data_IF_759725526407
#
_entry.id   IF_759725526407
#
_cell.length_a   1.000
_cell.length_b   1.000
_cell.length_c   1.000
_cell.angle_alpha   90.00
_cell.angle_beta   90.00
_cell.angle_gamma   90.00
#
_symmetry.space_group_name_H-M   'P 1'
#
loop_
_entity.id
_entity.type
_entity.pdbx_description
1 polymer ?
#
# COMPACT_ATOMS: atom_id res chain seq x y z
N UNK A 1 30.94 20.09 21.48
CA UNK A 1 31.18 18.36 20.87
C UNK A 1 29.66 18.13 19.92
N UNK A 2 29.63 19.25 18.51
CA UNK A 2 28.76 19.08 17.68
C UNK A 2 28.93 17.31 16.98
N UNK A 3 28.21 16.53 17.48
CA UNK A 3 27.97 15.29 16.76
C UNK A 3 27.19 15.82 15.74
N UNK A 4 27.15 15.54 14.43
CA UNK A 4 26.28 15.04 13.20
C UNK A 4 25.05 14.68 13.20
N UNK A 5 23.87 15.41 13.75
CA UNK A 5 22.69 14.10 13.47
C UNK A 5 22.66 13.22 12.95
N UNK A 6 22.96 13.04 11.71
CA UNK A 6 23.11 11.82 11.21
C UNK A 6 24.34 10.78 11.49
N UNK A 7 25.53 11.23 12.59
CA UNK A 7 26.10 10.08 13.03
C UNK A 7 25.11 9.51 14.19
N UNK A 8 24.13 10.54 15.10
CA UNK A 8 23.51 10.05 16.01
C UNK A 8 22.47 8.81 15.28
N UNK A 9 21.82 9.03 14.72
CA UNK A 9 20.89 8.56 13.57
C UNK A 9 21.88 7.11 12.99
N UNK A 10 22.41 7.04 12.82
CA UNK A 10 23.08 6.13 11.98
C UNK A 10 23.87 5.03 13.66
N UNK A 11 24.32 5.45 14.53
CA UNK A 11 24.59 5.22 16.04
C UNK A 11 23.19 4.35 16.35
N UNK A 12 21.98 4.94 15.98
CA UNK A 12 20.86 4.19 16.29
C UNK A 12 20.17 3.26 15.66
N UNK A 13 20.40 3.75 14.03
CA UNK A 13 20.07 2.44 13.44
C UNK A 13 20.68 1.33 12.93
N UNK A 14 22.02 1.35 13.28
CA UNK A 14 23.52 0.47 12.91
C UNK A 14 23.43 0.67 11.15
N UNK A 15 22.90 1.65 10.34
CA UNK A 15 23.13 1.83 9.00
C UNK A 15 23.44 3.24 8.58
N UNK A 16 23.91 2.88 7.42
CA UNK A 16 24.26 4.53 6.94
C UNK A 16 22.85 5.11 5.93
N UNK A 17 22.30 5.88 6.73
CA UNK A 17 21.01 6.67 6.29
C UNK A 17 21.13 7.52 4.78
N UNK A 18 22.24 7.35 4.60
CA UNK A 18 22.21 7.67 3.01
C UNK A 18 21.41 7.17 1.85
N UNK A 19 20.19 6.54 2.32
CA UNK A 19 19.61 5.75 1.42
C UNK A 19 18.47 4.78 2.03
N UNK A 20 17.26 6.12 2.35
CA UNK A 20 16.22 5.44 2.86
C UNK A 20 15.32 4.38 2.39
N UNK A 21 15.41 5.19 0.88
CA UNK A 21 14.72 4.45 -0.25
C UNK A 21 15.34 3.68 -1.38
N UNK A 22 14.73 2.65 -1.16
CA UNK A 22 15.31 2.10 -2.18
C UNK A 22 15.12 2.60 -3.81
N UNK A 23 16.13 2.18 -4.75
CA UNK A 23 16.11 2.72 -5.94
C UNK A 23 14.94 1.78 -7.06
N UNK A 24 13.93 2.10 -7.74
CA UNK A 24 12.80 1.26 -7.90
C UNK A 24 13.38 1.60 -9.59
N UNK A 25 13.21 0.74 -10.53
CA UNK A 25 13.27 1.23 -11.85
C UNK A 25 11.73 0.54 -12.44
N UNK A 26 11.47 0.81 -13.20
CA UNK A 26 10.05 0.34 -14.24
C UNK A 26 9.69 0.68 -15.44
N UNK A 27 10.14 0.03 -16.41
CA UNK A 27 10.53 0.11 -17.37
C UNK A 27 8.77 -0.49 -18.78
N UNK A 28 7.82 -0.73 -17.43
CA UNK A 28 6.37 -1.32 -18.19
C UNK A 28 5.63 0.05 -18.61
N UNK A 29 5.20 -0.46 -19.84
CA UNK A 29 4.65 0.46 -20.27
C UNK A 29 2.52 -0.82 -20.25
N UNK A 30 2.61 -1.31 -19.86
CA UNK A 30 1.47 -2.19 -20.01
C UNK A 30 0.60 -1.87 -18.80
N UNK A 31 -0.47 -1.08 -18.87
CA UNK A 31 -1.25 -0.72 -18.03
C UNK A 31 -2.27 -1.79 -17.17
N UNK A 32 -2.16 -1.64 -15.44
CA UNK A 32 -3.06 -2.80 -14.77
C UNK A 32 -4.01 -1.90 -14.37
N UNK A 33 -3.84 -0.71 -13.96
CA UNK A 33 -4.99 -0.02 -13.05
C UNK A 33 -5.39 1.15 -14.42
N UNK A 34 -6.85 1.74 -14.47
CA UNK A 34 -6.89 2.80 -14.80
C UNK A 34 -8.00 2.78 -14.37
N UNK A 35 -8.30 4.57 -13.77
CA UNK A 35 -9.69 5.53 -13.61
C UNK A 35 -10.06 6.37 -14.21
N UNK A 36 -11.26 6.76 -14.83
CA UNK A 36 -11.78 7.61 -15.39
C UNK A 36 -13.04 8.06 -14.98
N UNK A 37 -12.86 9.37 -14.70
CA UNK A 37 -13.73 10.41 -14.49
C UNK A 37 -14.33 10.11 -13.01
N UNK A 38 -13.95 9.53 -12.13
CA UNK A 38 -14.21 9.16 -10.65
C UNK A 38 -14.57 10.37 -9.91
N UNK A 39 -15.94 10.09 -9.51
CA UNK A 39 -16.25 11.07 -7.99
C UNK A 39 -17.22 10.60 -7.04
N UNK A 40 -16.83 11.15 -6.13
CA UNK A 40 -17.54 10.80 -4.79
C UNK A 40 -18.73 10.78 -4.22
N UNK A 41 -19.51 10.37 -3.39
CA UNK A 41 -20.90 10.53 -3.51
C UNK A 41 -20.93 11.81 -2.32
N UNK A 42 -19.77 11.83 -1.72
CA UNK A 42 -19.71 12.69 -0.32
C UNK A 42 -19.07 13.93 -0.54
N UNK A 43 -18.35 14.32 -2.22
CA UNK A 43 -18.27 15.31 -2.24
C UNK A 43 -16.34 15.27 -2.22
N UNK A 44 -15.78 14.64 -1.49
CA UNK A 44 -14.67 14.40 -0.82
C UNK A 44 -13.33 14.31 -1.94
N UNK A 45 -13.91 13.89 -3.58
CA UNK A 45 -13.10 13.81 -4.48
C UNK A 45 -14.17 14.14 -6.03
N UNK A 46 -13.60 14.78 -6.86
CA UNK A 46 -14.30 14.78 -8.46
C UNK A 46 -13.20 14.76 -9.31
N UNK A 47 -13.85 14.11 -10.61
CA UNK A 47 -12.90 14.20 -11.76
C UNK A 47 -11.57 13.42 -12.08
N UNK A 48 -11.83 12.27 -11.21
CA UNK A 48 -10.02 12.06 -11.03
C UNK A 48 -9.92 10.86 -12.02
N UNK A 49 -8.69 10.64 -12.85
CA UNK A 49 -8.35 10.40 -13.67
C UNK A 49 -6.72 10.30 -13.49
N UNK A 50 -6.13 8.49 -13.70
CA UNK A 50 -4.70 8.27 -13.67
C UNK A 50 -5.30 6.89 -14.26
N UNK A 51 -3.39 5.90 -14.11
CA UNK A 51 -3.36 5.11 -14.75
C UNK A 51 -2.41 4.52 -13.69
N UNK A 52 -2.34 3.25 -13.62
CA UNK A 52 -1.57 2.56 -13.01
C UNK A 52 -0.61 1.46 -13.97
N UNK A 53 0.94 1.14 -14.47
CA UNK A 53 1.46 0.34 -15.44
C UNK A 53 1.75 -0.60 -14.08
N UNK A 54 2.34 -1.81 -14.86
CA UNK A 54 2.52 -3.03 -14.38
C UNK A 54 3.71 -3.13 -13.56
N UNK A 55 3.78 -3.46 -11.78
CA UNK A 55 5.42 -3.27 -11.37
C UNK A 55 5.54 -1.77 -11.13
N UNK A 56 4.53 -0.97 -11.07
CA UNK A 56 4.96 0.39 -11.11
C UNK A 56 4.54 0.65 -9.58
N UNK A 57 5.14 1.44 -9.10
CA UNK A 57 4.80 2.36 -7.69
C UNK A 57 4.24 3.55 -8.01
N UNK A 58 2.79 4.08 -7.73
CA UNK A 58 2.37 5.22 -8.10
C UNK A 58 1.74 6.05 -6.94
N UNK A 59 2.70 7.27 -6.81
CA UNK A 59 2.16 7.80 -5.63
C UNK A 59 0.67 8.68 -5.77
N UNK A 60 0.33 8.86 -4.20
CA UNK A 60 -1.16 10.13 -4.42
C UNK A 60 -0.54 10.69 -2.98
N UNK A 61 -0.26 11.73 -3.84
CA UNK A 61 0.35 13.10 -2.71
C UNK A 61 -0.97 14.13 -2.87
N UNK A 62 -0.26 15.01 -1.63
CA UNK A 62 -1.64 15.94 -0.82
C UNK A 62 -2.13 16.55 0.16
N UNK A 63 -1.88 17.09 0.78
CA UNK A 63 -2.68 17.66 2.18
C UNK A 63 -3.00 17.12 3.00
N UNK A 64 -3.12 16.40 4.21
CA UNK A 64 -4.51 16.52 5.09
C UNK A 64 -5.48 16.31 5.35
N UNK A 65 -6.80 15.80 4.59
CA UNK A 65 -7.91 16.33 4.05
C UNK A 65 -8.14 17.03 2.53
N UNK A 66 -6.96 16.35 1.63
CA UNK A 66 -7.32 16.40 0.15
C UNK A 66 -7.99 15.41 -0.47
N UNK A 67 -8.23 14.19 -0.05
CA UNK A 67 -9.13 13.48 -0.83
C UNK A 67 -8.40 11.80 -0.67
N UNK A 68 -7.32 12.11 -0.55
CA UNK A 68 -6.22 10.69 -0.61
C UNK A 68 -6.87 9.44 -0.22
N UNK A 69 -6.95 8.86 0.75
CA UNK A 69 -7.67 7.83 1.66
C UNK A 69 -9.55 7.59 1.18
N UNK A 70 -9.58 8.93 0.78
CA UNK A 70 -11.24 8.66 0.29
C UNK A 70 -11.42 7.90 -1.00
N UNK A 71 -10.63 8.53 -1.85
CA UNK A 71 -10.39 8.06 -3.03
C UNK A 71 -10.23 6.79 -3.40
N UNK A 72 -8.57 6.16 -2.72
CA UNK A 72 -8.43 4.70 -2.14
C UNK A 72 -9.34 3.85 -1.84
N UNK A 73 -10.03 4.07 -1.08
CA UNK A 73 -11.17 3.34 -0.19
C UNK A 73 -12.19 3.33 -1.23
N UNK A 74 -12.60 4.27 -1.99
CA UNK A 74 -13.31 4.17 -3.34
C UNK A 74 -13.04 3.40 -4.72
N UNK A 75 -11.62 3.79 -4.99
CA UNK A 75 -11.23 2.54 -5.88
C UNK A 75 -11.52 0.78 -5.23
N UNK A 76 -11.31 0.56 -3.63
CA UNK A 76 -11.73 -0.48 -3.13
C UNK A 76 -13.51 -0.73 -3.39
N UNK A 77 -13.95 -0.07 -3.30
CA UNK A 77 -15.31 -0.03 -3.02
C UNK A 77 -15.54 -0.27 -1.83
N UNK A 78 -14.74 0.43 -0.68
CA UNK A 78 -15.29 0.61 0.50
C UNK A 78 -16.26 2.04 0.76
N UNK A 79 -15.80 2.99 -0.05
CA UNK A 79 -16.88 3.88 -0.28
C UNK A 79 -17.57 4.11 -1.65
N UNK A 80 -18.65 5.03 -1.56
CA UNK A 80 -19.83 4.77 -2.78
C UNK A 80 -19.32 5.81 -3.61
N UNK A 81 -19.37 5.71 -5.11
CA UNK A 81 -19.37 6.71 -5.91
C UNK A 81 -20.17 7.15 -6.85
N UNK A 82 -20.87 8.25 -7.38
CA UNK A 82 -21.60 8.45 -7.79
C UNK A 82 -21.30 8.20 -9.21
N UNK A 83 -19.90 8.42 -10.18
CA UNK A 83 -19.74 7.68 -11.54
C UNK A 83 -18.81 8.04 -11.55
N UNK A 84 -18.35 7.49 -13.22
CA UNK A 84 -16.67 7.63 -13.03
C UNK A 84 -16.63 5.82 -13.56
N UNK A 85 -15.65 5.66 -14.15
CA UNK A 85 -15.06 3.67 -14.28
C UNK A 85 -13.77 3.65 -14.06
N UNK A 86 -13.22 2.22 -13.66
CA UNK A 86 -12.62 1.45 -13.04
C UNK A 86 -11.99 0.33 -13.80
N UNK A 87 -10.95 0.08 -14.49
CA UNK A 87 -10.15 -1.02 -15.38
C UNK A 87 -8.86 -1.37 -14.73
N UNK A 88 -9.16 -2.92 -15.04
CA UNK A 88 -8.28 -3.50 -14.64
C UNK A 88 -8.07 -4.54 -15.67
N UNK A 89 -6.58 -4.73 -16.32
CA UNK A 89 -6.03 -5.29 -17.15
C UNK A 89 -6.81 -4.58 -18.87
N UNK A 90 -7.19 -4.04 -18.44
CA UNK A 90 -8.07 -2.64 -19.39
C UNK A 90 -9.73 -3.15 -19.86
N UNK A 91 -9.89 -4.30 -18.61
CA UNK A 91 -11.33 -4.17 -18.66
C UNK A 91 -12.09 -3.56 -18.15
N UNK A 92 -13.17 -3.21 -17.89
CA UNK A 92 -14.51 -1.80 -17.16
C UNK A 92 -14.77 -3.31 -15.90
N UNK A 93 -14.33 -3.07 -15.09
CA UNK A 93 -15.41 -3.34 -13.58
C UNK A 93 -15.79 -2.77 -12.95
N UNK A 94 -17.07 -3.60 -12.18
CA UNK A 94 -18.00 -3.05 -11.24
C UNK A 94 -17.68 -2.81 -9.69
N UNK A 95 -17.34 -2.37 -9.01
CA UNK A 95 -16.72 -2.30 -7.91
C UNK A 95 -17.97 -1.62 -6.87
N UNK A 96 -18.81 -2.04 -6.38
CA UNK A 96 -19.81 -1.85 -5.05
C UNK A 96 -19.53 -2.42 -4.19
N UNK A 97 -18.58 -3.48 -3.65
CA UNK A 97 -18.22 -3.80 -2.82
C UNK A 97 -16.83 -4.07 -2.26
N UNK A 98 -15.61 -3.92 -1.58
CA UNK A 98 -14.29 -4.76 -1.34
C UNK A 98 -14.07 -5.85 -1.47
N UNK A 99 -15.08 -7.13 -1.38
CA UNK A 99 -14.99 -7.84 -2.36
C UNK A 99 -14.45 -8.16 -3.49
N UNK A 100 -15.70 -7.14 -3.99
CA UNK A 100 -15.49 -6.96 -5.84
C UNK A 100 -14.45 -6.64 -6.16
N UNK A 101 -13.67 -5.29 -5.66
CA UNK A 101 -12.35 -5.08 -5.32
C UNK A 101 -11.10 -6.27 -5.78
N UNK A 102 -11.10 -7.42 -4.33
CA UNK A 102 -10.56 -8.42 -4.24
C UNK A 102 -10.34 -9.45 -5.18
N UNK A 103 -11.90 -9.52 -5.40
CA UNK A 103 -12.30 -10.59 -6.68
C UNK A 103 -11.35 -10.42 -7.82
N UNK A 104 -11.50 -8.82 -8.59
CA UNK A 104 -10.66 -8.02 -9.29
C UNK A 104 -9.17 -8.00 -9.28
N UNK A 105 -8.63 -8.51 -8.29
CA UNK A 105 -6.97 -8.10 -7.82
C UNK A 105 -6.69 -6.64 -7.21
N UNK A 106 -7.89 -5.98 -6.49
CA UNK A 106 -7.44 -4.90 -5.92
C UNK A 106 -7.65 -4.88 -4.31
N UNK A 107 -6.52 -5.34 -3.54
CA UNK A 107 -6.50 -5.56 -2.40
C UNK A 107 -5.89 -3.65 -1.99
N UNK A 108 -6.56 -3.74 -0.96
CA UNK A 108 -6.07 -2.12 0.47
C UNK A 108 -5.77 -2.51 1.61
N UNK A 109 -4.46 -2.32 1.88
CA UNK A 109 -3.61 -2.22 3.25
C UNK A 109 -3.87 -0.84 4.13
N UNK A 110 -4.80 -0.98 4.92
CA UNK A 110 -5.23 0.38 5.31
C UNK A 110 -4.33 0.81 6.39
N UNK A 111 -4.82 2.37 7.01
CA UNK A 111 -3.84 3.05 7.79
C UNK A 111 -3.18 2.69 8.86
N UNK A 112 -5.08 2.21 9.68
CA UNK A 112 -4.81 1.81 11.05
C UNK A 112 -5.05 0.45 11.02
N UNK A 113 -3.83 -0.42 10.72
CA UNK A 113 -3.60 -1.48 10.91
C UNK A 113 -4.20 -2.70 12.19
N UNK A 114 -4.49 -1.68 13.34
CA UNK A 114 -4.86 -2.16 15.07
C UNK A 114 -6.34 -2.56 14.66
N UNK A 115 -6.86 -1.52 14.15
CA UNK A 115 -8.66 -1.46 14.36
C UNK A 115 -8.94 -2.10 13.19
N UNK A 116 -8.49 -1.89 11.61
CA UNK A 116 -9.12 -2.09 10.35
C UNK A 116 -8.18 -3.21 9.86
N UNK A 117 -7.00 -3.52 10.22
CA UNK A 117 -6.42 -4.75 9.36
C UNK A 117 -5.96 -5.73 10.41
N UNK A 118 -5.58 -6.06 11.44
CA UNK A 118 -4.88 -7.27 12.27
C UNK A 118 -6.04 -7.35 13.31
N UNK A 119 -6.74 -8.64 13.81
CA UNK A 119 -7.15 -9.21 14.96
C UNK A 119 -5.84 -9.49 15.80
N UNK A 120 -5.79 -8.42 16.79
CA UNK A 120 -4.60 -8.48 17.42
C UNK A 120 -4.44 -9.68 18.49
N UNK A 121 -4.72 -10.33 19.24
CA UNK A 121 -5.45 -11.55 20.16
C UNK A 121 -5.32 -12.61 19.43
N UNK A 122 -5.38 -12.42 17.63
CA UNK A 122 -5.65 -13.74 17.44
C UNK A 122 -4.09 -13.88 16.89
N UNK A 123 -3.98 -15.65 16.79
CA UNK A 123 -2.55 -15.41 15.88
C UNK A 123 -2.19 -15.18 14.47
N UNK A 124 -0.60 -14.92 14.52
CA UNK A 124 -0.07 -14.37 12.76
C UNK A 124 -0.63 -15.41 12.05
N UNK A 125 -1.22 -17.17 12.23
CA UNK A 125 -1.72 -17.69 11.44
C UNK A 125 -3.20 -17.62 11.21
N UNK A 126 -3.81 -17.19 12.39
CA UNK A 126 -5.07 -17.41 11.67
C UNK A 126 -5.46 -16.09 11.14
N UNK A 127 -4.38 -15.00 11.33
CA UNK A 127 -4.37 -13.57 11.09
C UNK A 127 -4.59 -13.56 9.39
N UNK A 128 -3.48 -14.44 8.72
CA UNK A 128 -3.18 -15.05 7.65
C UNK A 128 -4.56 -15.54 6.93
N UNK A 129 -5.09 -16.58 7.66
CA UNK A 129 -6.20 -17.48 7.32
C UNK A 129 -7.16 -17.03 6.81
N UNK A 130 -7.36 -15.67 7.45
CA UNK A 130 -9.12 -14.93 7.58
C UNK A 130 -9.39 -14.25 6.27
N UNK A 131 -8.50 -13.75 6.04
CA UNK A 131 -8.19 -13.73 4.34
C UNK A 131 -8.66 -13.87 3.04
N UNK A 132 -7.82 -15.55 3.67
CA UNK A 132 -7.95 -16.24 2.73
C UNK A 132 -8.74 -17.46 2.57
N UNK A 133 -9.57 -17.56 3.60
CA UNK A 133 -10.58 -18.46 4.02
C UNK A 133 -11.40 -19.10 2.67
N UNK A 134 -11.51 -18.92 1.56
CA UNK A 134 -12.25 -19.64 0.68
C UNK A 134 -11.31 -20.27 -0.35
N UNK A 135 -10.08 -19.89 0.14
CA UNK A 135 -8.90 -21.42 -0.47
C UNK A 135 -8.80 -22.62 0.32
N UNK A 136 -9.38 -22.23 1.49
CA UNK A 136 -8.71 -23.40 2.13
C UNK A 136 -10.46 -24.58 2.09
N UNK A 137 -11.31 -23.36 1.79
CA UNK A 137 -12.74 -24.23 1.49
C UNK A 137 -13.61 -25.00 0.56
N UNK A 138 -12.63 -25.51 -0.41
CA UNK A 138 -12.55 -25.99 -1.62
C UNK A 138 -12.48 -27.59 -1.46
N UNK A 139 -12.97 -28.13 0.01
CA UNK A 139 -12.91 -29.81 0.25
C UNK A 139 -14.41 -29.43 1.46
N UNK A 140 -14.75 -28.55 1.62
CA UNK A 140 -15.67 -28.51 2.71
C UNK A 140 -15.47 -28.75 4.00
N UNK A 141 -13.96 -29.25 4.25
CA UNK A 141 -12.89 -29.16 5.49
C UNK A 141 -11.64 -28.65 5.53
N UNK A 142 -11.77 -27.43 6.73
CA UNK A 142 -10.16 -27.39 6.52
C UNK A 142 -9.46 -27.51 7.62
N UNK A 143 -8.42 -28.06 7.32
CA UNK A 143 -6.94 -28.53 7.65
C UNK A 143 -6.39 -27.45 8.75
N UNK A 144 -6.02 -27.72 9.80
CA UNK A 144 -5.36 -26.87 10.64
C UNK A 144 -3.61 -26.70 9.95
N UNK A 145 -3.53 -28.08 9.89
CA UNK A 145 -1.97 -28.11 9.11
C UNK A 145 -1.94 -27.42 7.91
N UNK A 146 -2.89 -27.52 6.93
CA UNK A 146 -2.31 -26.76 5.73
C UNK A 146 -2.50 -25.34 5.91
N UNK A 147 -3.54 -24.27 6.83
CA UNK A 147 -3.72 -23.13 7.43
C UNK A 147 -2.04 -22.95 7.77
N UNK A 148 -1.34 -23.55 9.01
CA UNK A 148 -0.23 -23.23 9.47
C UNK A 148 0.71 -23.53 8.13
N UNK A 149 0.69 -24.36 7.78
CA UNK A 149 1.71 -24.29 6.39
C UNK A 149 1.76 -23.06 5.76
N UNK A 150 0.42 -22.74 4.97
CA UNK A 150 0.07 -21.54 4.33
C UNK A 150 0.74 -20.34 4.74
N UNK A 151 0.09 -19.69 6.61
CA UNK A 151 0.68 -19.07 7.21
C UNK A 151 2.38 -19.27 7.44
N UNK A 152 3.15 -20.00 7.17
CA UNK A 152 4.39 -20.05 7.62
C UNK A 152 5.04 -20.00 6.11
N UNK A 153 4.84 -20.09 5.38
CA UNK A 153 5.21 -19.90 3.68
C UNK A 153 5.28 -17.81 3.55
N UNK A 154 4.15 -17.43 4.17
CA UNK A 154 3.52 -15.99 3.93
C UNK A 154 4.23 -15.09 5.06
N UNK A 155 4.37 -15.54 6.53
CA UNK A 155 5.82 -15.42 7.33
C UNK A 155 7.00 -15.17 6.79
N UNK A 156 7.53 -16.09 6.22
CA UNK A 156 8.66 -16.42 5.42
C UNK A 156 8.57 -15.19 4.43
N UNK A 157 7.86 -15.73 3.41
CA UNK A 157 7.95 -14.48 2.16
C UNK A 157 8.38 -13.15 2.96
N UNK A 158 7.54 -12.75 3.43
CA UNK A 158 7.72 -11.39 3.96
C UNK A 158 8.28 -10.79 4.92
N UNK A 159 8.86 -11.58 5.68
CA UNK A 159 10.80 -11.85 6.43
C UNK A 159 9.97 -11.55 7.81
N UNK A 160 8.62 -11.63 8.12
CA UNK A 160 8.13 -10.94 9.81
C UNK A 160 8.79 -12.09 10.55
N UNK A 161 9.36 -11.36 11.47
CA UNK A 161 10.18 -11.66 12.84
C UNK A 161 9.25 -12.12 13.93
N UNK A 162 8.27 -13.39 13.76
CA UNK A 162 7.43 -13.89 14.52
C UNK A 162 7.13 -15.27 14.02
N UNK A 163 6.51 -16.31 15.28
CA UNK A 163 6.16 -17.46 14.96
C UNK A 163 4.35 -17.99 14.52
N UNK A 164 4.54 -18.79 13.74
CA UNK A 164 2.29 -19.02 13.33
C UNK A 164 1.48 -19.09 14.10
N UNK A 165 2.24 -19.41 15.24
CA UNK A 165 1.44 -19.73 16.41
C UNK A 165 1.68 -18.60 17.81
N UNK A 166 2.24 -17.09 17.66
CA UNK A 166 2.34 -16.63 18.39
C UNK A 166 1.36 -15.03 17.89
N UNK A 167 0.65 -14.47 19.02
CA UNK A 167 -0.17 -13.88 18.85
C UNK A 167 -0.07 -12.37 18.03
N UNK A 168 -0.58 -11.72 17.56
CA UNK A 168 0.04 -10.25 16.35
C UNK A 168 0.12 -9.13 17.33
N UNK A 169 -0.46 -8.87 18.38
CA UNK A 169 0.13 -7.99 19.69
C UNK A 169 1.40 -8.15 19.79
N UNK A 170 1.88 -9.01 19.88
CA UNK A 170 3.75 -8.83 20.56
C UNK A 170 4.32 -9.11 19.40
N UNK A 171 4.27 -8.68 18.02
CA UNK A 171 5.08 -8.37 16.95
C UNK A 171 5.17 -6.35 17.45
N UNK A 172 6.49 -6.54 16.63
CA UNK A 172 6.64 -4.77 16.68
C UNK A 172 5.85 -4.50 15.47
N UNK A 173 5.95 -2.79 15.41
CA UNK A 173 4.77 -2.53 14.63
C UNK A 173 4.95 -2.45 12.96
N UNK A 174 6.73 -2.47 12.88
CA UNK A 174 7.03 -2.99 11.65
C UNK A 174 6.54 -4.74 10.97
N UNK A 175 6.93 -5.67 11.70
CA UNK A 175 5.88 -6.93 11.80
C UNK A 175 4.90 -7.32 11.97
N UNK A 176 4.21 -6.35 12.27
CA UNK A 176 2.44 -6.50 12.20
C UNK A 176 2.24 -5.58 10.70
N UNK A 177 2.74 -4.54 10.20
CA UNK A 177 3.09 -4.30 9.00
C UNK A 177 3.26 -5.31 8.16
N UNK A 178 4.18 -6.17 7.85
CA UNK A 178 4.61 -7.09 7.24
C UNK A 178 3.52 -8.16 7.60
N UNK A 179 3.25 -8.64 8.61
CA UNK A 179 2.19 -9.28 8.73
C UNK A 179 1.08 -8.89 8.09
N UNK A 180 -0.11 -7.84 8.17
CA UNK A 180 -0.91 -7.52 7.67
C UNK A 180 -0.64 -7.52 5.66
N UNK A 181 0.64 -7.05 5.26
CA UNK A 181 0.76 -7.18 3.82
C UNK A 181 0.78 -9.14 3.65
N UNK A 182 1.46 -9.82 4.14
CA UNK A 182 1.67 -10.63 4.19
C UNK A 182 0.00 -11.94 4.19
N UNK A 183 -1.21 -11.12 4.64
CA UNK A 183 -2.47 -11.54 4.44
C UNK A 183 -2.86 -11.27 3.28
N UNK A 184 -2.78 -10.20 2.13
CA UNK A 184 -3.10 -10.22 1.22
C UNK A 184 -2.29 -10.37 0.19
N UNK A 185 -0.96 -10.48 0.29
CA UNK A 185 -0.09 -10.91 -0.89
C UNK A 185 -0.50 -12.79 -1.60
N UNK A 186 -1.22 -13.70 -0.70
CA UNK A 186 -1.33 -14.89 -1.13
C UNK A 186 -2.45 -14.75 -1.81
N UNK A 187 -3.25 -13.86 -2.07
CA UNK A 187 -4.08 -13.71 -2.99
C UNK A 187 -3.98 -13.11 -4.39
N UNK A 188 -2.33 -13.17 -4.68
CA UNK A 188 -2.11 -12.42 -6.13
C UNK A 188 -2.53 -11.26 -6.23
N UNK A 189 -2.83 -10.52 -5.29
CA UNK A 189 -3.07 -9.28 -6.10
C UNK A 189 -2.15 -8.43 -7.59
N UNK A 190 -3.39 -7.85 -8.64
CA UNK A 190 -2.55 -7.24 -9.20
C UNK A 190 -2.33 -5.70 -8.91
N UNK A 191 -3.41 -4.97 -8.27
CA UNK A 191 -2.71 -3.97 -7.46
C UNK A 191 -3.03 -3.56 -5.96
N UNK A 192 -1.96 -3.56 -5.68
CA UNK A 192 -1.90 -3.04 -4.17
C UNK A 192 -1.94 -1.97 -3.64
N UNK A 193 -2.90 -1.34 -2.46
CA UNK A 193 -2.87 0.01 -2.64
C UNK A 193 -2.08 -0.35 -0.96
N UNK A 194 -1.49 0.79 -0.60
CA UNK A 194 -0.60 1.40 0.75
C UNK A 194 -1.45 2.44 0.77
N UNK A 195 -2.41 2.72 2.31
CA UNK A 195 -2.99 4.03 2.40
C UNK A 195 -1.83 4.33 4.35
N UNK A 196 -1.28 5.29 4.17
CA UNK A 196 -0.04 5.50 5.35
C UNK A 196 0.96 4.54 5.57
N UNK A 197 1.77 3.81 5.03
CA UNK A 197 2.01 2.25 4.63
C UNK A 197 2.75 2.62 6.35
N UNK A 198 4.02 3.57 6.62
CA UNK A 198 4.55 3.13 7.68
C UNK A 198 4.17 4.21 8.89
N UNK A 199 2.98 4.70 9.16
CA UNK A 199 2.61 5.69 10.15
C UNK A 199 2.67 4.69 11.32
N UNK A 200 3.13 5.36 12.48
CA UNK A 200 3.35 4.74 13.51
C UNK A 200 4.35 3.69 13.94
N UNK A 201 5.39 3.61 12.79
CA UNK A 201 6.25 2.43 12.65
C UNK A 201 7.30 3.12 12.95
N UNK A 202 8.57 2.76 13.39
CA UNK A 202 10.09 2.99 14.14
C UNK A 202 10.86 3.52 12.53
N UNK A 203 11.83 4.14 12.69
CA UNK A 203 12.70 5.06 11.46
C UNK A 203 12.99 3.60 11.01
N UNK A 204 13.77 2.51 11.60
CA UNK A 204 14.81 1.20 11.19
C UNK A 204 13.55 0.33 10.37
N UNK A 205 12.14 0.22 11.29
CA UNK A 205 11.59 -0.58 10.11
C UNK A 205 10.88 -0.32 9.47
N UNK A 206 10.55 1.10 8.48
CA UNK A 206 10.07 1.43 7.54
C UNK A 206 11.10 1.40 6.58
N UNK A 207 12.62 1.24 6.07
CA UNK A 207 12.95 0.80 5.47
C UNK A 207 12.92 -0.89 5.24
N UNK A 208 12.81 -1.25 6.12
CA UNK A 208 12.36 -2.71 5.60
C UNK A 208 10.74 -3.24 4.52
N UNK A 209 9.77 -1.87 5.24
CA UNK A 209 8.20 -2.29 4.38
C UNK A 209 8.80 -1.54 3.09
N UNK A 210 10.03 -0.59 2.84
CA UNK A 210 10.00 -0.46 1.45
C UNK A 210 10.89 -1.09 0.70
N UNK A 211 11.25 -2.09 1.45
CA UNK A 211 12.28 -2.96 0.27
C UNK A 211 11.01 -4.14 0.25
N UNK A 212 9.88 -4.48 0.90
CA UNK A 212 8.97 -5.21 0.40
C UNK A 212 7.99 -4.55 -0.34
N UNK A 213 7.87 -3.39 -0.10
CA UNK A 213 7.65 -2.54 -1.46
C UNK A 213 8.13 -2.66 -2.96
N UNK A 214 9.53 -2.25 -2.70
CA UNK A 214 10.46 -2.96 -4.13
C UNK A 214 9.93 -4.30 -4.00
N UNK A 215 10.53 -5.31 -4.12
CA UNK A 215 9.83 -6.06 -4.05
C UNK A 215 8.85 -7.12 -4.78
N UNK A 216 7.62 -6.57 -4.46
CA UNK A 216 6.14 -6.72 -4.87
C UNK A 216 6.05 -6.18 -6.16
N UNK A 217 6.68 -4.72 -6.38
CA UNK A 217 6.84 -4.28 -8.04
C UNK A 217 7.52 -4.77 -8.68
N UNK A 218 9.16 -4.77 -8.59
CA UNK A 218 9.37 -5.68 -9.34
C UNK A 218 9.42 -7.39 -9.63
N UNK A 219 8.10 -7.73 -8.78
CA UNK A 219 7.34 -9.23 -8.96
C UNK A 219 6.50 -9.18 -10.02
N UNK A 220 6.02 -7.51 -10.17
CA UNK A 220 5.21 -7.20 -11.35
C UNK A 220 3.68 -6.96 -10.67
N UNK A 221 3.72 -6.47 -9.33
CA UNK A 221 2.62 -5.90 -8.74
C UNK A 221 2.43 -4.35 -8.97
N UNK A 222 1.74 -4.34 -9.38
CA UNK A 222 1.48 -2.25 -9.51
C UNK A 222 0.92 -1.84 -8.18
N UNK A 223 1.63 -0.75 -7.70
CA UNK A 223 1.60 -0.42 -6.20
C UNK A 223 0.99 0.90 -5.88
N UNK A 224 -0.22 1.31 -5.38
CA UNK A 224 -0.80 2.56 -5.08
C UNK A 224 -0.13 2.57 -3.83
N UNK A 225 0.93 4.15 -3.49
CA UNK A 225 1.30 4.52 -1.97
C UNK A 225 0.60 6.07 -1.99
N UNK A 226 -0.13 5.86 -1.03
CA UNK A 226 -0.82 7.28 -0.38
C UNK A 226 -0.22 7.42 1.27
N UNK A 227 0.68 8.47 1.20
CA UNK A 227 0.98 8.94 2.10
C UNK A 227 0.94 10.75 2.66
N UNK A 228 1.12 11.25 3.76
CA UNK A 228 1.18 12.29 4.32
C UNK A 228 2.68 12.93 4.07
N UNK A 229 3.49 11.92 4.44
CA UNK A 229 5.22 12.10 3.93
C UNK A 229 5.19 12.00 2.58
N UNK A 230 5.33 13.69 2.43
CA UNK A 230 6.12 13.97 0.89
C UNK A 230 7.19 13.43 0.66
N UNK A 231 8.28 13.07 1.63
CA UNK A 231 9.41 12.29 1.54
C UNK A 231 9.17 11.14 1.13
N UNK A 232 8.52 10.57 2.15
CA UNK A 232 7.66 8.81 1.53
C UNK A 232 7.47 8.70 -0.03
N UNK A 233 6.32 9.52 -0.44
CA UNK A 233 5.76 9.73 -2.12
C UNK A 233 7.01 9.73 -3.07
N UNK A 234 7.78 10.83 -2.86
CA UNK A 234 8.50 10.88 -3.51
C UNK A 234 9.53 10.35 -3.63
N UNK A 235 9.84 9.49 -2.53
CA UNK A 235 11.29 8.41 -2.54
C UNK A 235 10.97 7.17 -3.14
N UNK A 236 9.43 7.19 -3.30
CA UNK A 236 9.03 5.85 -3.62
C UNK A 236 8.65 5.52 -5.04
N UNK A 237 7.75 6.53 -5.45
CA UNK A 237 6.97 6.49 -6.49
C UNK A 237 7.61 7.30 -8.02
N UNK A 238 7.50 5.97 -8.94
CA UNK A 238 7.26 6.77 -10.38
C UNK A 238 6.98 7.69 -10.68
N UNK A 239 5.91 7.76 -10.40
CA UNK A 239 4.67 8.68 -11.29
C UNK A 239 4.17 9.12 -9.69
N UNK A 240 3.13 10.18 -9.99
CA UNK A 240 2.45 10.87 -8.50
C UNK A 240 1.48 11.72 -9.00
N UNK A 241 0.13 11.34 -8.79
CA UNK A 241 -0.56 12.19 -8.65
C UNK A 241 -0.80 13.31 -7.52
N UNK A 242 -1.01 14.22 -7.44
CA UNK A 242 -1.35 15.32 -6.76
C UNK A 242 -2.76 15.38 -6.31
N UNK A 243 -3.35 15.58 -6.01
CA UNK A 243 -4.61 15.90 -5.15
C UNK A 243 -4.55 16.74 -4.01
N UNK A 244 -5.59 17.89 -4.23
CA UNK A 244 -5.81 19.04 -3.63
C UNK A 244 -7.26 19.19 -3.37
N UNK A 245 -8.04 19.35 -2.20
CA UNK A 245 -8.95 19.72 -1.83
C UNK A 245 -10.12 18.53 -2.60
N UNK A 246 -9.91 17.28 -2.87
CA UNK A 246 -10.46 16.22 -3.89
C UNK A 246 -10.42 16.98 -5.28
N UNK A 247 -9.43 17.67 -5.83
CA UNK A 247 -9.21 17.77 -7.21
C UNK A 247 -8.01 17.52 -7.56
N UNK A 248 -8.24 16.91 -9.05
CA UNK A 248 -6.54 16.14 -9.30
C UNK A 248 -6.15 17.79 -9.92
N UNK A 249 -4.68 18.05 -9.63
CA UNK A 249 -4.15 19.25 -10.31
C UNK A 249 -2.73 18.69 -11.09
N UNK A 250 -2.20 17.52 -10.76
CA UNK A 250 -1.59 17.18 -12.05
C UNK A 250 -1.17 15.44 -11.43
N UNK A 251 -0.59 15.18 -12.72
CA UNK A 251 0.43 13.64 -12.62
C UNK A 251 2.08 14.25 -12.98
N UNK A 252 2.76 14.11 -12.20
CA UNK A 252 4.21 14.33 -12.60
C UNK A 252 4.76 12.87 -12.33
N UNK A 253 6.10 12.81 -13.28
CA UNK A 253 6.88 11.79 -13.45
C UNK A 253 8.10 11.94 -12.34
N UNK A 254 8.39 11.07 -11.60
CA UNK A 254 9.46 10.91 -10.80
C UNK A 254 11.22 10.76 -11.01
N UNK A 255 11.11 12.34 -12.05
CA UNK A 255 12.83 12.66 -12.34
C UNK A 255 13.44 13.11 -11.50
N UNK A 256 14.64 13.40 -11.36
CA UNK A 256 15.75 13.71 -10.14
C UNK A 256 15.58 15.34 -10.24
N UNK A 257 14.60 16.07 -11.05
CA UNK A 257 14.26 17.28 -11.04
C UNK A 257 13.24 17.65 -10.39
N UNK A 258 12.43 16.89 -9.62
CA UNK A 258 11.47 17.51 -9.04
C UNK A 258 11.67 18.12 -7.63
N UNK A 259 11.20 19.55 -7.79
CA UNK A 259 11.26 20.25 -6.41
C UNK A 259 10.36 20.03 -5.68
N UNK A 260 10.57 19.50 -4.09
CA UNK A 260 9.33 19.46 -3.37
C UNK A 260 8.92 20.57 -3.25
N UNK A 261 9.21 22.04 -3.21
CA UNK A 261 8.71 22.99 -3.27
C UNK A 261 7.36 22.88 -4.32
N UNK A 262 7.64 22.77 -5.46
CA UNK A 262 6.69 22.58 -6.35
C UNK A 262 5.18 21.46 -6.17
N UNK A 263 5.60 20.40 -5.52
CA UNK A 263 5.01 19.46 -5.54
C UNK A 263 3.92 20.54 -4.15
N UNK A 264 4.21 20.94 -3.00
CA UNK A 264 3.87 21.22 -2.19
C UNK A 264 2.93 22.70 -2.46
N UNK A 265 3.26 23.39 -3.41
CA UNK A 265 2.74 24.68 -4.28
C UNK A 265 1.79 23.87 -4.95
N UNK A 266 1.53 22.82 -5.72
CA UNK A 266 0.60 22.32 -6.22
C UNK A 266 -0.78 21.89 -5.72
N UNK A 267 -0.53 21.15 -4.06
CA UNK A 267 -0.53 20.68 -3.06
C UNK A 267 -2.14 21.57 -2.38
N UNK A 268 -1.15 22.75 -2.50
CA UNK A 268 -1.76 24.17 -1.75
C UNK A 268 -2.59 24.63 -1.95
N UNK A 269 -2.45 24.82 -3.58
CA UNK A 269 -3.73 25.48 -4.52
C UNK A 269 -5.06 24.93 -5.08
#
# INVERSE_FOLDING_TARGET
>A
ANIAINKIVHDMVGRDVDRIFPTIENESTTETLRVENLNSIDGSFENINFSVNKGEIFGIAGLVGAGRTELVRAICGADMITSGKIFVDNNEINISSPQDAIKNGIVMVPEDRKSLGLLLEQSNSQNISIANFDVFLKSGWVSPEKIKNFSKKGIELMGVKGSVDQNANELSGGNQQKLLISQWISRKPKVLIFDEPTRGIDVGARHSIYQVMKQLSESGISIIVVSSDLEEVVGLSHRMLILSRGVQKNILTNSDNISRVEIMKQATN
#
